data_IF_831113167881
#
_entry.id   IF_831113167881
#
_cell.length_a   1.000
_cell.length_b   1.000
_cell.length_c   1.000
_cell.angle_alpha   90.00
_cell.angle_beta   90.00
_cell.angle_gamma   90.00
#
_symmetry.space_group_name_H-M   'P 1'
#
loop_
_entity.id
_entity.type
_entity.pdbx_description
1 polymer ?
#
# COMPACT_ATOMS: atom_id res chain seq x y z
N UNK A 1 -28.52 -5.35 57.76
CA UNK A 1 -27.81 -6.38 56.84
C UNK A 1 -28.01 -5.63 55.20
N UNK A 2 -27.11 -5.04 54.75
CA UNK A 2 -27.03 -3.88 53.39
C UNK A 2 -26.45 -4.37 52.61
N UNK A 3 -26.58 -4.44 51.52
CA UNK A 3 -26.06 -4.87 49.36
C UNK A 3 -25.51 -3.26 49.69
N UNK A 4 -23.13 -3.84 49.22
CA UNK A 4 -22.61 -2.78 48.74
C UNK A 4 -23.29 -2.54 47.68
N UNK A 5 -23.36 -1.38 47.39
CA UNK A 5 -23.43 -0.65 45.39
C UNK A 5 -21.92 -0.71 45.07
N UNK A 6 -21.08 -1.18 43.85
CA UNK A 6 -19.86 -1.30 43.63
C UNK A 6 -20.28 -0.06 42.29
N UNK A 7 -20.35 1.10 42.31
CA UNK A 7 -20.21 2.07 41.63
C UNK A 7 -18.96 2.11 41.05
N UNK A 8 -18.37 1.44 39.92
CA UNK A 8 -17.37 1.64 39.01
C UNK A 8 -17.22 2.79 38.37
N UNK A 9 -16.32 4.00 38.67
CA UNK A 9 -16.01 5.08 38.54
C UNK A 9 -15.52 5.15 36.96
N UNK A 10 -16.03 5.54 35.91
CA UNK A 10 -15.23 6.11 34.91
C UNK A 10 -14.50 7.17 34.97
N UNK A 11 -13.05 6.88 35.33
CA UNK A 11 -12.10 8.16 35.18
C UNK A 11 -12.25 8.78 33.98
N UNK A 12 -12.74 10.14 34.17
CA UNK A 12 -13.10 10.88 32.71
C UNK A 12 -11.79 11.31 32.25
N UNK A 13 -10.62 10.58 32.07
CA UNK A 13 -9.34 10.89 31.79
C UNK A 13 -9.80 12.52 30.08
N UNK A 14 -10.13 13.14 29.97
CA UNK A 14 -10.29 14.13 29.04
C UNK A 14 -10.31 15.92 29.97
N UNK A 15 -9.62 16.57 28.79
CA UNK A 15 -9.46 18.08 29.07
C UNK A 15 -8.17 18.33 30.11
N UNK A 16 -7.83 17.57 31.18
CA UNK A 16 -6.73 18.34 32.07
C UNK A 16 -5.04 18.20 31.82
N UNK A 17 -5.29 16.90 31.07
CA UNK A 17 -3.85 16.65 30.66
C UNK A 17 -3.42 17.22 29.04
N UNK A 18 -4.15 17.78 28.40
CA UNK A 18 -3.88 18.83 27.45
C UNK A 18 -3.83 20.19 27.74
N UNK A 19 -4.22 20.47 28.35
CA UNK A 19 -3.93 21.82 29.06
C UNK A 19 -2.34 22.32 29.66
N UNK A 20 -1.75 21.08 30.17
CA UNK A 20 -0.66 21.07 31.28
C UNK A 20 0.42 20.64 29.86
N UNK A 21 0.04 20.21 28.72
CA UNK A 21 1.20 20.00 27.66
C UNK A 21 1.42 21.04 26.95
N UNK A 22 0.39 21.88 26.94
CA UNK A 22 0.33 23.25 26.04
C UNK A 22 1.06 23.85 27.42
N UNK A 23 0.81 23.98 28.03
CA UNK A 23 1.54 25.09 29.55
C UNK A 23 2.61 24.42 29.60
N UNK A 24 3.04 23.66 29.28
CA UNK A 24 4.62 23.06 29.41
C UNK A 24 5.16 23.12 28.35
N UNK A 25 4.46 23.22 26.79
CA UNK A 25 5.40 23.24 25.49
C UNK A 25 4.94 25.06 25.40
N UNK A 26 4.80 25.62 26.14
CA UNK A 26 4.45 27.67 25.72
C UNK A 26 5.46 27.44 27.00
N UNK A 27 6.05 27.09 28.11
CA UNK A 27 7.31 27.52 29.04
C UNK A 27 8.35 26.99 28.30
N UNK A 28 8.34 25.63 27.84
CA UNK A 28 10.00 25.85 27.17
C UNK A 28 10.30 26.10 25.62
N UNK A 29 9.29 26.69 25.39
CA UNK A 29 9.20 27.63 24.15
C UNK A 29 10.10 29.17 24.37
N UNK A 30 9.41 29.91 25.70
CA UNK A 30 10.25 30.93 26.66
C UNK A 30 11.70 30.65 26.81
N UNK A 31 12.36 29.29 27.57
CA UNK A 31 13.41 29.46 27.99
C UNK A 31 14.50 29.25 26.51
N UNK A 32 14.17 28.34 25.20
CA UNK A 32 15.31 28.37 24.37
C UNK A 32 15.79 29.67 23.58
N UNK A 33 16.78 29.90 23.44
CA UNK A 33 17.52 30.98 22.97
C UNK A 33 17.37 31.17 22.09
N UNK A 34 16.91 32.22 21.23
CA UNK A 34 16.56 32.22 19.71
C UNK A 34 17.99 32.45 18.89
N UNK A 35 18.11 31.02 18.77
CA UNK A 35 19.10 30.29 17.85
C UNK A 35 19.08 31.12 16.29
N UNK A 36 20.00 32.61 16.50
CA UNK A 36 20.01 33.18 14.99
C UNK A 36 20.60 32.72 13.97
N UNK A 37 19.93 31.69 12.85
CA UNK A 37 21.01 31.09 12.04
C UNK A 37 21.72 31.97 11.22
N UNK A 38 22.99 31.69 12.34
CA UNK A 38 23.95 32.85 11.34
C UNK A 38 24.27 32.32 9.97
N UNK A 39 24.93 33.85 9.41
CA UNK A 39 25.26 33.65 7.88
C UNK A 39 25.87 32.45 7.55
N UNK A 40 26.88 31.83 8.13
CA UNK A 40 27.52 30.72 7.88
C UNK A 40 26.67 29.67 7.39
N UNK A 41 24.82 29.21 7.81
CA UNK A 41 24.85 28.21 7.48
C UNK A 41 24.70 28.23 5.53
N UNK A 42 23.97 29.06 5.43
CA UNK A 42 24.09 29.37 3.24
C UNK A 42 25.49 29.05 3.15
N UNK A 43 26.60 29.10 3.59
CA UNK A 43 28.14 29.02 3.18
C UNK A 43 28.33 28.08 3.43
N UNK A 44 27.87 26.94 4.76
CA UNK A 44 28.08 25.70 5.31
C UNK A 44 27.39 24.43 3.96
N UNK A 45 25.82 24.62 3.57
CA UNK A 45 25.07 24.47 2.58
C UNK A 45 25.94 24.41 1.23
N UNK A 46 26.45 25.65 0.63
CA UNK A 46 26.99 25.78 -0.59
C UNK A 46 28.18 24.76 -0.44
N UNK A 47 29.29 24.66 1.07
CA UNK A 47 30.57 24.26 0.58
C UNK A 47 29.89 22.66 0.34
N UNK A 48 29.02 21.98 1.13
CA UNK A 48 28.31 20.74 1.13
C UNK A 48 27.85 19.95 0.02
N UNK A 49 26.93 20.96 -0.95
CA UNK A 49 26.83 21.31 -2.55
C UNK A 49 27.91 20.79 -3.35
N UNK A 50 28.79 21.74 -3.24
CA UNK A 50 30.17 21.80 -3.94
C UNK A 50 31.25 20.56 -3.45
N UNK A 51 31.13 19.93 -2.14
CA UNK A 51 31.94 18.70 -2.55
C UNK A 51 31.03 17.52 -2.81
N UNK A 52 29.79 17.72 -2.76
CA UNK A 52 28.73 16.11 -3.98
C UNK A 52 29.38 16.70 -5.21
N UNK A 53 29.48 17.77 -5.85
CA UNK A 53 29.80 17.71 -7.28
C UNK A 53 30.95 17.44 -7.44
N UNK A 54 32.18 17.79 -6.61
CA UNK A 54 33.03 17.47 -7.11
C UNK A 54 33.33 15.79 -6.50
N UNK A 55 32.68 14.98 -6.08
CA UNK A 55 32.75 13.37 -5.70
C UNK A 55 32.27 12.75 -6.58
N UNK A 56 31.40 13.51 -7.61
CA UNK A 56 30.72 12.74 -8.90
C UNK A 56 31.23 12.68 -9.65
N UNK A 57 32.70 14.03 -9.65
CA UNK A 57 33.18 14.02 -10.72
C UNK A 57 34.44 13.22 -10.52
N UNK A 58 34.84 12.96 -9.44
CA UNK A 58 35.81 11.69 -9.29
C UNK A 58 35.36 10.33 -9.66
N UNK A 59 34.31 10.14 -9.13
CA UNK A 59 33.89 8.53 -9.19
C UNK A 59 33.66 8.45 -11.11
N UNK A 60 33.58 9.50 -11.94
CA UNK A 60 33.23 9.26 -13.04
C UNK A 60 34.72 8.89 -13.93
N UNK A 61 35.98 9.29 -13.28
CA UNK A 61 37.31 9.13 -13.68
C UNK A 61 37.69 7.61 -13.63
N UNK A 62 36.92 7.12 -13.22
CA UNK A 62 37.07 5.45 -12.80
C UNK A 62 36.70 4.43 -14.29
N UNK A 63 35.30 4.86 -14.17
CA UNK A 63 34.68 4.40 -15.36
C UNK A 63 34.74 4.72 -16.32
N UNK A 64 35.83 5.96 -16.98
CA UNK A 64 36.19 6.28 -18.25
C UNK A 64 36.93 5.70 -18.74
N UNK A 65 38.13 4.84 -17.77
CA UNK A 65 38.83 4.28 -18.27
C UNK A 65 39.03 2.64 -18.61
N UNK A 66 37.36 2.05 -17.94
CA UNK A 66 37.07 1.05 -18.21
C UNK A 66 36.29 1.23 -19.59
N UNK A 67 35.65 1.99 -19.88
CA UNK A 67 35.30 2.09 -21.40
C UNK A 67 35.70 2.73 -22.32
N UNK A 68 37.13 3.13 -22.49
CA UNK A 68 38.08 3.74 -23.37
C UNK A 68 38.73 2.17 -23.63
N UNK A 69 38.93 1.38 -23.02
CA UNK A 69 39.81 -0.13 -23.59
C UNK A 69 38.91 -1.05 -23.97
N UNK A 70 37.41 -0.87 -23.88
CA UNK A 70 35.76 -1.64 -24.67
C UNK A 70 35.62 -0.89 -25.53
N UNK A 71 36.22 0.56 -25.61
CA UNK A 71 35.67 1.46 -27.33
C UNK A 71 37.16 1.30 -27.95
N UNK A 72 38.25 1.06 -27.85
CA UNK A 72 39.31 0.86 -28.38
C UNK A 72 39.26 -0.39 -28.88
N UNK A 73 38.40 -1.60 -28.59
CA UNK A 73 38.27 -2.84 -29.27
C UNK A 73 37.30 -2.74 -30.38
N UNK A 74 36.21 -2.23 -30.34
CA UNK A 74 35.31 -2.28 -31.12
C UNK A 74 35.31 -0.90 -32.12
N UNK A 75 36.11 -0.11 -32.35
CA UNK A 75 36.00 0.66 -33.19
C UNK A 75 37.12 0.64 -34.50
N UNK A 76 37.25 -0.57 -35.07
CA UNK A 76 37.55 -0.77 -36.56
C UNK A 76 36.25 -0.74 -37.18
N UNK A 77 35.33 -0.90 -37.19
CA UNK A 77 33.80 -0.37 -37.58
C UNK A 77 33.08 1.08 -37.40
N UNK A 78 33.23 2.03 -38.60
CA UNK A 78 32.39 3.45 -37.89
C UNK A 78 33.07 4.93 -37.94
N UNK A 79 33.96 4.92 -38.79
CA UNK A 79 34.57 6.04 -39.04
C UNK A 79 33.39 6.98 -40.28
N UNK A 80 33.20 8.06 -39.24
CA UNK A 80 32.07 8.55 -40.17
C UNK A 80 30.80 9.57 -39.67
N UNK A 81 30.98 10.70 -38.77
CA UNK A 81 31.47 11.75 -39.01
C UNK A 81 30.22 13.13 -38.64
N UNK A 82 30.71 13.88 -37.75
CA UNK A 82 29.80 15.20 -37.95
C UNK A 82 29.82 16.15 -36.49
N UNK A 83 30.45 17.03 -36.33
CA UNK A 83 30.67 17.62 -35.26
C UNK A 83 29.31 19.13 -34.99
N UNK A 84 28.99 19.06 -34.39
CA UNK A 84 28.09 20.08 -33.93
C UNK A 84 27.54 20.87 -32.91
N UNK A 85 28.21 21.61 -32.42
CA UNK A 85 27.92 22.97 -31.49
C UNK A 85 26.69 23.45 -30.79
N UNK A 86 27.39 23.23 -29.34
CA UNK A 86 26.47 23.72 -28.10
C UNK A 86 25.57 24.78 -28.58
N UNK A 87 24.40 24.51 -28.64
CA UNK A 87 23.45 25.76 -28.51
C UNK A 87 22.35 25.62 -26.87
N UNK A 88 21.86 26.50 -26.04
CA UNK A 88 21.03 26.13 -24.82
C UNK A 88 19.74 26.65 -25.49
N UNK A 89 19.13 25.74 -26.08
CA UNK A 89 17.77 26.45 -26.49
C UNK A 89 17.01 26.69 -25.30
N UNK A 90 15.65 27.56 -25.80
CA UNK A 90 15.18 27.97 -25.02
C UNK A 90 13.66 26.77 -24.77
N UNK A 91 13.04 27.34 -23.73
CA UNK A 91 12.00 26.46 -23.44
C UNK A 91 10.58 26.46 -24.67
N UNK A 92 10.37 25.89 -25.51
CA UNK A 92 9.41 25.31 -26.28
C UNK A 92 8.40 25.16 -25.70
N UNK A 93 7.19 25.93 -26.17
CA UNK A 93 5.55 26.05 -25.88
C UNK A 93 5.60 24.90 -26.58
N UNK A 94 5.26 23.43 -26.17
CA UNK A 94 4.92 21.96 -26.71
C UNK A 94 3.50 21.98 -26.89
N UNK A 95 3.07 21.54 -28.37
CA UNK A 95 1.66 21.84 -28.82
C UNK A 95 1.65 20.00 -28.23
N UNK A 96 -0.03 20.41 -28.31
CA UNK A 96 -0.56 19.14 -27.60
C UNK A 96 0.13 17.69 -28.33
N UNK A 97 0.07 17.00 -27.74
CA UNK A 97 0.78 15.41 -28.27
C UNK A 97 -0.29 14.68 -28.67
N UNK A 98 -0.23 14.02 -30.01
CA UNK A 98 -1.45 13.39 -30.44
C UNK A 98 -2.22 12.41 -29.76
N UNK A 99 -3.41 12.11 -29.84
CA UNK A 99 -4.00 11.26 -28.67
C UNK A 99 -3.61 10.08 -28.76
N UNK A 100 -2.50 9.74 -27.85
CA UNK A 100 -1.10 8.58 -27.25
C UNK A 100 -2.06 7.17 -26.38
N UNK A 101 -1.64 6.20 -26.51
CA UNK A 101 -2.21 4.84 -25.99
C UNK A 101 -2.90 5.31 -24.88
N UNK A 102 -4.26 4.70 -24.19
CA UNK A 102 -4.60 4.54 -22.87
C UNK A 102 -3.88 3.48 -22.53
N UNK A 103 -2.92 3.43 -21.14
CA UNK A 103 -2.78 3.17 -20.11
C UNK A 103 -3.50 2.74 -18.86
N UNK A 104 -4.13 1.51 -19.15
CA UNK A 104 -5.08 1.11 -17.57
C UNK A 104 -4.53 0.13 -17.25
N UNK A 105 -4.18 0.27 -15.78
CA UNK A 105 -3.60 -0.68 -15.10
C UNK A 105 -4.02 -0.49 -13.60
N UNK A 106 -4.33 -1.48 -12.61
CA UNK A 106 -5.08 -1.04 -11.29
C UNK A 106 -6.32 -0.42 -11.57
N UNK A 107 -7.37 -0.55 -12.70
CA UNK A 107 -8.79 0.17 -12.80
C UNK A 107 -8.61 1.63 -12.58
N UNK A 108 -7.25 2.02 -12.70
CA UNK A 108 -6.59 3.60 -13.64
C UNK A 108 -6.53 3.35 -14.69
N UNK A 109 -7.48 4.66 -15.46
CA UNK A 109 -6.75 4.71 -16.96
C UNK A 109 -6.23 6.15 -16.54
N UNK A 110 -4.68 6.35 -17.63
CA UNK A 110 -4.40 7.62 -17.86
C UNK A 110 -4.19 8.00 -19.11
N UNK A 111 -5.22 8.38 -19.29
CA UNK A 111 -5.25 9.32 -20.95
C UNK A 111 -4.45 10.52 -21.41
N UNK A 112 -4.00 10.94 -20.92
CA UNK A 112 -2.71 12.13 -20.87
C UNK A 112 -1.40 12.08 -19.77
N UNK A 113 0.03 12.11 -20.54
CA UNK A 113 0.88 12.08 -19.89
C UNK A 113 1.48 12.97 -20.98
N UNK A 114 3.33 13.56 -20.53
CA UNK A 114 3.91 14.13 -20.65
C UNK A 114 4.49 13.80 -22.24
N UNK A 115 5.14 14.42 -23.20
CA UNK A 115 5.51 14.25 -23.83
C UNK A 115 7.11 13.52 -23.64
N UNK A 116 7.56 12.37 -24.60
CA UNK A 116 8.64 11.52 -24.14
C UNK A 116 8.19 10.49 -22.98
N UNK A 117 7.21 10.57 -22.04
CA UNK A 117 6.77 9.81 -21.01
C UNK A 117 6.67 8.29 -21.62
N UNK A 118 6.93 7.19 -21.17
CA UNK A 118 6.87 6.22 -21.28
C UNK A 118 6.90 5.42 -20.36
N UNK A 119 5.33 4.28 -19.63
CA UNK A 119 5.38 3.18 -19.07
C UNK A 119 6.73 2.24 -18.47
N UNK A 120 6.95 2.44 -17.24
CA UNK A 120 8.01 1.56 -17.04
C UNK A 120 7.50 0.49 -15.96
N UNK A 121 6.61 0.57 -15.22
CA UNK A 121 6.29 -0.65 -14.25
C UNK A 121 4.64 -0.43 -13.47
N UNK A 122 4.61 -1.32 -12.92
CA UNK A 122 2.93 -1.11 -12.44
C UNK A 122 3.06 -2.24 -10.98
N UNK A 123 2.62 -1.93 -10.45
CA UNK A 123 2.54 -2.32 -8.50
C UNK A 123 1.51 -2.22 -7.87
N UNK A 124 0.79 -3.25 -6.93
CA UNK A 124 -0.37 -3.73 -6.69
C UNK A 124 0.03 -4.29 -5.17
N UNK A 125 -1.02 -3.69 -4.21
CA UNK A 125 -0.91 -4.40 -2.76
C UNK A 125 0.30 -3.89 -1.66
N UNK A 126 1.12 -5.07 -1.15
CA UNK A 126 2.32 -4.95 -0.72
C UNK A 126 3.52 -4.64 -1.17
N UNK A 127 3.50 -4.89 -2.54
CA UNK A 127 4.42 -4.59 -3.71
C UNK A 127 5.09 -3.14 -3.89
N UNK A 128 3.64 -2.34 -3.78
CA UNK A 128 3.76 -0.87 -3.72
C UNK A 128 4.43 -0.53 -2.48
N UNK A 129 4.33 -0.91 -1.16
CA UNK A 129 4.77 -0.62 0.44
C UNK A 129 6.07 -1.37 0.38
N UNK A 130 6.54 -2.22 -0.44
CA UNK A 130 7.95 -2.70 0.24
C UNK A 130 8.67 -2.11 -0.95
N UNK A 131 8.40 -1.64 -2.26
CA UNK A 131 9.29 -0.68 -2.81
C UNK A 131 9.84 0.59 -2.68
N UNK A 132 11.09 0.69 -2.29
CA UNK A 132 11.69 2.00 -2.21
C UNK A 132 11.30 2.94 -2.53
N UNK A 133 10.46 2.49 -3.75
CA UNK A 133 9.53 3.34 -5.10
C UNK A 133 8.12 3.46 -4.10
N UNK A 134 7.78 3.04 -2.65
CA UNK A 134 6.53 2.98 -2.33
C UNK A 134 6.65 4.66 -1.47
N UNK A 135 7.53 5.11 -1.24
CA UNK A 135 7.52 7.27 -0.86
C UNK A 135 6.64 7.55 -0.43
N UNK A 136 5.69 8.81 -1.20
CA UNK A 136 4.42 8.81 -1.32
C UNK A 136 3.50 8.09 -1.05
N UNK A 137 2.84 6.87 -2.15
CA UNK A 137 1.94 5.93 -1.53
C UNK A 137 2.27 5.33 -0.30
N UNK A 138 3.32 4.63 -0.08
CA UNK A 138 3.50 3.61 1.05
C UNK A 138 3.02 4.39 2.30
N UNK A 139 3.25 5.98 2.35
CA UNK A 139 2.82 6.48 3.69
C UNK A 139 1.48 6.73 3.48
N UNK A 140 0.62 6.78 2.08
CA UNK A 140 -0.60 6.78 2.49
C UNK A 140 -1.39 5.53 3.02
N UNK A 141 -0.87 4.54 2.51
CA UNK A 141 -1.43 3.01 2.75
C UNK A 141 -1.16 2.88 4.84
N UNK A 142 0.05 3.51 4.90
CA UNK A 142 0.43 3.54 6.57
C UNK A 142 -0.87 4.22 7.01
N UNK A 143 -1.24 5.91 6.49
CA UNK A 143 -2.58 6.28 6.92
C UNK A 143 -3.36 5.51 6.72
N UNK A 144 -3.72 5.30 6.14
CA UNK A 144 -5.25 4.08 5.82
C UNK A 144 -5.34 3.40 6.80
N UNK A 145 -4.95 2.68 7.43
CA UNK A 145 -5.02 1.43 8.28
C UNK A 145 -3.96 0.40 7.74
N UNK A 146 -3.32 0.49 6.77
CA UNK A 146 -2.47 -0.36 6.22
C UNK A 146 -2.96 -1.79 5.72
N UNK A 147 -4.31 -1.46 5.01
CA UNK A 147 -5.20 -2.06 3.82
C UNK A 147 -4.20 -1.68 2.87
N UNK A 148 -3.56 -2.82 2.47
CA UNK A 148 -2.62 -3.08 0.94
C UNK A 148 -3.53 -3.11 -0.18
N UNK A 149 -4.42 -3.80 0.00
CA UNK A 149 -5.31 -4.99 -0.64
C UNK A 149 -5.89 -4.16 -2.11
N UNK A 150 -6.31 -2.16 -1.44
CA UNK A 150 -6.58 -1.51 -2.65
C UNK A 150 -5.72 -0.76 -3.31
N UNK A 151 -4.47 -1.22 -2.97
CA UNK A 151 -3.61 0.05 -3.42
C UNK A 151 -3.24 -0.19 -4.75
N UNK A 152 -2.97 0.54 -6.00
CA UNK A 152 -2.65 0.21 -6.89
C UNK A 152 -1.76 1.27 -7.72
N UNK A 153 -0.53 0.97 -8.09
CA UNK A 153 0.55 2.16 -8.56
C UNK A 153 1.09 1.96 -10.17
N UNK A 154 0.81 2.47 -10.96
CA UNK A 154 1.80 2.93 -12.17
C UNK A 154 2.86 4.31 -12.21
N UNK A 155 4.25 3.47 -12.43
CA UNK A 155 5.14 4.32 -12.87
C UNK A 155 5.68 4.60 -14.34
N UNK A 156 6.17 5.85 -14.71
CA UNK A 156 6.15 6.17 -15.42
C UNK A 156 7.52 7.31 -16.07
N UNK A 157 8.67 7.34 -16.62
CA UNK A 157 9.38 7.85 -16.91
C UNK A 157 9.93 8.17 -18.55
N UNK A 158 10.87 8.87 -18.56
CA UNK A 158 11.31 9.63 -20.21
C UNK A 158 11.92 8.02 -20.84
N UNK A 159 11.42 8.37 -22.28
CA UNK A 159 11.88 7.29 -22.83
C UNK A 159 13.26 7.22 -23.40
N UNK A 160 14.14 8.11 -22.85
CA UNK A 160 15.69 7.92 -22.64
C UNK A 160 15.85 6.79 -21.58
N UNK A 161 15.04 6.35 -21.02
CA UNK A 161 15.70 5.55 -19.56
C UNK A 161 16.43 6.30 -18.57
N UNK A 162 16.68 7.63 -18.25
CA UNK A 162 16.74 8.45 -17.49
C UNK A 162 16.51 8.01 -15.66
N UNK A 163 17.23 8.08 -15.07
CA UNK A 163 16.24 8.12 -13.50
C UNK A 163 15.55 9.58 -13.12
N UNK A 164 16.03 10.51 -13.88
CA UNK A 164 15.88 12.04 -13.32
C UNK A 164 14.88 12.47 -13.38
N UNK A 165 13.27 11.46 -13.86
CA UNK A 165 12.05 12.05 -13.80
C UNK A 165 11.01 10.81 -13.55
N UNK A 166 10.62 10.86 -12.49
CA UNK A 166 9.64 9.62 -12.87
C UNK A 166 8.37 10.17 -12.08
N UNK A 167 7.30 9.87 -12.76
CA UNK A 167 5.65 10.38 -12.24
C UNK A 167 5.43 8.59 -12.17
N UNK A 168 4.59 8.81 -10.95
CA UNK A 168 3.72 7.62 -10.25
C UNK A 168 2.26 8.08 -10.78
N UNK A 169 1.48 7.35 -10.93
CA UNK A 169 -0.11 7.49 -10.38
C UNK A 169 -0.72 6.21 -9.98
N UNK A 170 -1.09 6.51 -8.56
CA UNK A 170 -1.79 6.07 -8.01
C UNK A 170 -3.44 5.65 -7.85
N UNK A 171 -3.67 4.86 -6.94
CA UNK A 171 -5.27 4.77 -6.30
C UNK A 171 -5.39 3.58 -5.05
N UNK A 172 -5.84 4.43 -4.20
CA UNK A 172 -6.47 3.27 -3.00
C UNK A 172 -7.68 3.14 -3.05
N UNK A 173 -8.10 2.36 -3.35
CA UNK A 173 -9.62 1.69 -3.20
C UNK A 173 -10.34 1.57 -2.23
N UNK A 174 -9.66 1.71 -0.89
CA UNK A 174 -9.90 1.53 0.23
C UNK A 174 -9.31 2.75 1.11
N UNK A 175 -9.54 3.56 1.07
CA UNK A 175 -8.89 5.04 2.17
C UNK A 175 -9.44 4.72 3.13
N UNK A 176 -10.32 3.96 4.12
CA UNK A 176 -10.88 4.06 5.03
C UNK A 176 -11.80 5.13 5.53
N UNK A 177 -10.80 6.24 6.46
CA UNK A 177 -11.86 7.49 6.96
C UNK A 177 -10.77 8.37 6.54
N UNK A 178 -9.80 8.20 6.03
CA UNK A 178 -9.20 9.61 5.17
C UNK A 178 -10.04 10.11 4.17
N UNK A 179 -10.59 11.32 4.09
CA UNK A 179 -10.64 12.13 3.59
C UNK A 179 -9.70 13.03 3.11
N UNK A 180 -9.69 13.73 1.82
CA UNK A 180 -8.51 14.83 1.85
C UNK A 180 -8.35 15.81 2.75
N UNK A 181 -9.36 16.27 3.61
CA UNK A 181 -8.99 17.15 4.72
C UNK A 181 -8.58 16.60 5.63
N UNK A 182 -8.49 15.43 6.01
CA UNK A 182 -8.06 14.50 6.82
C UNK A 182 -6.16 14.31 6.91
N UNK A 183 -6.14 14.22 5.55
CA UNK A 183 -4.91 13.55 4.74
C UNK A 183 -4.00 15.36 4.68
N UNK A 184 -4.96 16.83 4.89
CA UNK A 184 -4.40 17.74 5.18
C UNK A 184 -4.33 17.78 6.79
N UNK A 185 -4.87 17.82 7.35
CA UNK A 185 -4.30 17.78 8.98
C UNK A 185 -3.16 16.29 9.07
N UNK A 186 -3.56 15.30 8.74
CA UNK A 186 -2.35 14.50 9.27
C UNK A 186 -0.84 14.83 9.13
N UNK A 187 -0.70 15.86 7.58
CA UNK A 187 0.96 15.97 7.32
C UNK A 187 1.40 17.36 7.97
N UNK A 188 1.71 17.18 9.30
CA UNK A 188 2.39 18.01 9.80
C UNK A 188 3.72 18.07 9.26
N UNK A 189 4.15 19.47 8.94
CA UNK A 189 5.36 19.82 8.72
C UNK A 189 5.41 20.01 7.04
N UNK A 190 4.11 19.33 5.84
CA UNK A 190 4.17 19.85 4.69
C UNK A 190 2.76 21.43 4.82
N UNK A 191 3.34 22.09 3.47
CA UNK A 191 2.25 23.26 3.21
C UNK A 191 1.20 22.88 2.29
N UNK A 192 0.24 22.07 2.58
CA UNK A 192 -1.18 21.60 2.11
C UNK A 192 -1.58 23.12 1.20
N UNK A 193 -1.15 22.91 -0.13
CA UNK A 193 -2.00 23.65 -0.49
C UNK A 193 -3.14 23.48 -1.18
N UNK A 194 -4.68 23.73 -0.71
CA UNK A 194 -5.70 23.43 -1.46
C UNK A 194 -5.97 23.52 -3.07
N UNK A 195 -6.44 22.63 -3.70
CA UNK A 195 -6.98 23.04 -5.32
C UNK A 195 -8.02 22.14 -5.27
N UNK A 196 -8.17 21.93 -7.06
CA UNK A 196 -8.72 21.01 -7.72
C UNK A 196 -7.99 20.36 -8.29
N UNK A 197 -9.31 19.08 -8.61
CA UNK A 197 -8.57 17.99 -9.81
C UNK A 197 -10.19 17.54 -10.39
N UNK A 198 -10.56 17.56 -11.83
CA UNK A 198 -11.53 17.70 -12.17
C UNK A 198 -13.21 18.26 -11.27
N UNK A 199 -13.06 19.26 -10.82
CA UNK A 199 -14.01 19.41 -10.01
C UNK A 199 -14.08 19.47 -8.12
N UNK A 200 -13.45 17.79 -8.45
CA UNK A 200 -13.01 17.62 -6.78
C UNK A 200 -11.96 18.22 -5.85
N UNK A 201 -12.34 18.29 -4.80
CA UNK A 201 -11.00 19.00 -3.60
C UNK A 201 -10.07 18.29 -3.66
N UNK A 202 -8.94 18.80 -3.49
CA UNK A 202 -7.33 17.89 -4.10
C UNK A 202 -6.33 18.80 -3.19
N UNK A 203 -5.31 18.25 -2.75
CA UNK A 203 -4.19 19.04 -2.19
C UNK A 203 -3.07 18.54 -2.26
N UNK A 204 -2.60 19.92 -2.73
CA UNK A 204 -0.81 20.17 -3.23
C UNK A 204 0.30 19.68 -2.26
N UNK A 205 1.29 18.91 -2.22
CA UNK A 205 2.23 18.77 -1.48
C UNK A 205 3.52 18.82 -1.62
N UNK A 206 4.33 20.39 -1.69
CA UNK A 206 5.51 20.83 -2.26
C UNK A 206 6.97 20.93 -1.59
N UNK A 207 6.81 19.87 -0.51
CA UNK A 207 7.68 19.41 -0.09
C UNK A 207 8.37 18.60 -0.15
N UNK A 208 10.09 18.18 0.16
CA UNK A 208 10.08 17.24 0.56
C UNK A 208 9.40 16.36 1.38
N UNK A 209 8.96 15.19 1.23
CA UNK A 209 8.50 14.38 2.58
C UNK A 209 9.51 14.75 3.47
N UNK A 210 9.50 14.85 5.11
CA UNK A 210 10.05 14.74 5.83
C UNK A 210 10.66 13.04 5.56
N UNK A 211 12.18 13.20 6.09
CA UNK A 211 13.58 12.37 5.89
C UNK A 211 12.43 10.75 6.36
N UNK A 212 11.86 11.19 7.54
CA UNK A 212 11.16 9.92 8.07
C UNK A 212 10.21 8.79 7.72
N UNK A 213 9.47 9.65 6.85
CA UNK A 213 8.09 9.24 5.58
C UNK A 213 8.98 8.48 4.42
N UNK A 214 9.91 8.77 4.05
CA UNK A 214 10.66 8.52 3.17
C UNK A 214 11.32 7.19 2.76
N UNK A 215 10.72 6.88 3.96
CA UNK A 215 11.56 4.95 4.03
C UNK A 215 13.09 4.70 3.47
N UNK A 216 13.60 6.11 3.30
CA UNK A 216 15.31 5.18 2.67
C UNK A 216 15.78 5.95 1.72
N UNK A 217 16.12 7.94 1.54
CA UNK A 217 16.51 8.35 0.59
C UNK A 217 16.10 9.19 -0.29
N UNK A 218 14.51 8.56 -0.73
CA UNK A 218 13.72 9.10 -1.91
C UNK A 218 13.62 10.44 -1.62
N UNK A 219 13.89 11.51 -2.16
CA UNK A 219 13.42 13.01 -2.31
C UNK A 219 12.38 13.44 -3.07
N UNK A 220 11.09 13.15 -2.62
CA UNK A 220 9.99 13.24 -3.53
C UNK A 220 9.49 14.68 -3.89
N UNK A 221 9.67 15.66 -4.57
CA UNK A 221 9.70 16.86 -4.97
C UNK A 221 7.98 17.47 -5.23
N UNK A 222 7.38 16.37 -5.16
CA UNK A 222 5.51 16.97 -4.80
C UNK A 222 4.64 15.98 -5.39
N UNK A 223 3.45 15.74 -4.71
CA UNK A 223 2.31 14.90 -5.26
C UNK A 223 1.00 15.53 -4.81
N UNK A 224 -0.04 15.11 -5.78
CA UNK A 224 -1.34 16.09 -6.05
C UNK A 224 -2.05 14.68 -5.15
N UNK A 225 -3.36 14.91 -4.27
CA UNK A 225 -4.51 13.89 -3.80
C UNK A 225 -5.67 14.61 -4.00
N UNK A 226 -6.26 13.44 -4.01
CA UNK A 226 -7.54 13.94 -4.82
C UNK A 226 -8.97 12.51 -4.59
N UNK A 227 -9.94 12.86 -4.00
CA UNK A 227 -10.96 11.65 -3.97
C UNK A 227 -12.07 12.05 -4.87
N UNK A 228 -12.45 11.04 -5.16
CA UNK A 228 -13.28 10.74 -6.08
C UNK A 228 -14.73 10.09 -5.34
N UNK A 229 -15.37 11.48 -5.29
CA UNK A 229 -17.17 11.43 -3.91
C UNK A 229 -16.09 11.37 -3.08
N UNK A 230 -17.31 11.83 -1.63
CA UNK A 230 -17.47 11.29 -0.13
C UNK A 230 -16.65 9.82 0.19
N UNK A 231 -15.96 9.69 0.69
CA UNK A 231 -15.35 8.01 1.01
C UNK A 231 -15.13 7.56 -0.28
N UNK A 232 -14.81 7.54 -1.65
CA UNK A 232 -14.69 7.15 -2.13
C UNK A 232 -12.94 6.97 -2.70
N UNK A 233 -12.51 6.31 -3.61
CA UNK A 233 -11.15 6.06 -3.85
C UNK A 233 -10.17 7.01 -3.63
N UNK A 234 -9.19 6.90 -3.12
CA UNK A 234 -8.40 8.02 -2.90
C UNK A 234 -6.81 7.76 -4.26
N UNK A 235 -6.60 8.86 -4.96
CA UNK A 235 -5.63 8.97 -6.06
C UNK A 235 -4.80 10.01 -6.20
N UNK A 236 -3.57 9.84 -6.40
CA UNK A 236 -2.35 10.08 -6.37
C UNK A 236 -1.95 10.49 -7.58
N UNK A 237 -0.77 11.43 -7.88
CA UNK A 237 0.19 11.83 -8.74
C UNK A 237 1.07 12.14 -8.17
N UNK A 238 2.50 11.57 -8.20
CA UNK A 238 3.64 12.31 -7.38
C UNK A 238 4.79 12.19 -8.59
N UNK A 239 5.40 13.04 -8.01
CA UNK A 239 6.87 13.44 -8.94
C UNK A 239 7.83 12.88 -8.09
N UNK A 240 9.22 12.56 -8.86
CA UNK A 240 10.47 12.42 -8.36
C UNK A 240 11.67 12.93 -8.91
N UNK A 241 12.19 13.71 -8.35
CA UNK A 241 13.67 14.48 -9.11
C UNK A 241 13.61 15.26 -10.20
N UNK A 242 12.29 16.11 -10.58
CA UNK A 242 12.13 16.86 -11.39
C UNK A 242 12.32 18.26 -10.75
N UNK A 243 13.03 19.06 -10.40
CA UNK A 243 13.32 20.13 -10.02
C UNK A 243 13.66 21.32 -11.60
N UNK A 244 12.56 22.30 -11.65
CA UNK A 244 11.38 23.16 -11.07
C UNK A 244 10.44 22.19 -11.15
N UNK A 245 9.29 21.85 -10.28
CA UNK A 245 8.14 20.86 -10.25
C UNK A 245 7.22 21.97 -11.23
N UNK A 246 6.70 21.53 -12.34
CA UNK A 246 5.93 22.22 -13.06
C UNK A 246 4.10 21.55 -12.55
N UNK A 247 3.69 22.44 -11.61
CA UNK A 247 2.69 21.34 -11.18
C UNK A 247 1.30 22.05 -12.16
N UNK A 248 1.14 22.33 -13.16
CA UNK A 248 0.66 22.32 -14.41
C UNK A 248 0.72 21.45 -14.64
N UNK A 249 0.86 20.95 -15.25
CA UNK A 249 1.82 19.65 -16.17
C UNK A 249 1.06 18.52 -14.61
N UNK A 250 1.39 18.42 -13.60
CA UNK A 250 0.85 17.46 -12.53
C UNK A 250 -0.19 16.90 -12.56
N UNK A 251 -1.08 18.38 -12.43
CA UNK A 251 -2.48 18.96 -12.58
C UNK A 251 -3.02 18.22 -13.63
N UNK A 252 -2.63 18.36 -15.03
CA UNK A 252 -3.39 17.81 -16.29
C UNK A 252 -3.00 16.34 -16.49
N UNK A 253 -1.94 16.06 -15.77
CA UNK A 253 -2.04 14.28 -15.62
C UNK A 253 -3.13 13.83 -14.59
N UNK A 254 -2.92 14.47 -13.57
CA UNK A 254 -4.20 14.37 -12.53
C UNK A 254 -5.88 14.10 -13.28
N UNK A 255 -5.95 15.06 -13.94
CA UNK A 255 -7.21 15.41 -14.87
C UNK A 255 -7.11 14.48 -15.97
N UNK A 256 -6.05 13.55 -16.61
CA UNK A 256 -6.63 12.79 -17.44
C UNK A 256 -6.41 11.73 -16.74
N UNK A 257 -6.72 11.54 -15.33
CA UNK A 257 -7.15 10.03 -14.82
C UNK A 257 -8.32 9.61 -14.91
N UNK A 258 -8.71 8.57 -15.19
CA UNK A 258 -9.91 7.95 -14.83
C UNK A 258 -9.96 6.85 -14.30
N UNK A 259 -10.95 6.71 -13.28
CA UNK A 259 -11.43 5.48 -12.49
C UNK A 259 -12.29 4.62 -13.43
N UNK A 260 -11.50 3.82 -13.53
CA UNK A 260 -12.37 2.66 -14.59
C UNK A 260 -13.45 1.29 -12.77
N UNK A 261 -13.05 0.13 -13.10
CA UNK A 261 -13.78 -0.41 -11.90
C UNK A 261 -12.41 -0.64 -11.41
N UNK A 262 -12.52 -1.16 -9.55
CA UNK A 262 -11.38 -1.57 -9.09
C UNK A 262 -10.92 -2.96 -9.10
N UNK A 263 -9.62 -3.56 -9.98
CA UNK A 263 -9.32 -4.77 -9.77
C UNK A 263 -9.73 -5.99 -9.45
N UNK A 264 -10.17 -6.80 -9.78
CA UNK A 264 -10.22 -8.17 -8.46
C UNK A 264 -11.09 -7.44 -7.33
N UNK A 265 -12.09 -7.46 -7.77
CA UNK A 265 -13.74 -6.93 -7.39
C UNK A 265 -14.16 -7.95 -7.11
N UNK A 266 -14.21 -8.59 -6.04
CA UNK A 266 -15.72 -9.95 -6.01
C UNK A 266 -16.79 -9.38 -6.02
N UNK A 267 -17.73 -10.21 -6.94
CA UNK A 267 -18.73 -9.53 -7.14
C UNK A 267 -19.68 -9.98 -5.65
N UNK A 268 -20.74 -8.85 -5.22
CA UNK A 268 -21.34 -9.22 -4.31
C UNK A 268 -21.75 -10.40 -3.75
N UNK A 269 -22.49 -11.27 -4.65
CA UNK A 269 -22.91 -12.48 -5.06
C UNK A 269 -22.04 -13.71 -4.52
N UNK A 270 -20.84 -13.21 -5.48
CA UNK A 270 -20.00 -13.83 -5.51
C UNK A 270 -19.14 -14.03 -3.50
N UNK A 271 -19.12 -13.12 -2.96
CA UNK A 271 -18.81 -12.38 -1.76
C UNK A 271 -19.70 -13.25 -0.72
N UNK A 272 -21.30 -13.20 -1.06
CA UNK A 272 -21.99 -13.79 -0.42
C UNK A 272 -21.94 -15.82 -0.40
N UNK A 273 -21.67 -16.42 -1.41
CA UNK A 273 -21.32 -17.36 -1.86
C UNK A 273 -20.10 -18.27 -0.97
N UNK A 274 -19.02 -17.42 -0.92
CA UNK A 274 -17.77 -17.89 -0.60
C UNK A 274 -17.75 -17.16 0.78
N UNK A 275 -18.77 -16.51 1.79
CA UNK A 275 -18.64 -16.47 2.75
C UNK A 275 -19.90 -17.50 3.34
N UNK A 276 -20.77 -18.28 2.22
CA UNK A 276 -21.33 -19.35 3.20
C UNK A 276 -20.66 -20.44 2.91
N UNK A 277 -19.42 -20.98 2.09
CA UNK A 277 -18.80 -21.74 2.00
C UNK A 277 -17.67 -21.52 3.30
N UNK A 278 -17.13 -21.09 3.61
CA UNK A 278 -16.22 -20.75 4.91
C UNK A 278 -17.65 -20.56 5.74
N UNK A 279 -17.92 -20.11 6.52
CA UNK A 279 -18.98 -20.52 7.64
C UNK A 279 -19.70 -21.60 7.35
N UNK A 280 -19.90 -22.59 6.65
CA UNK A 280 -19.69 -24.13 6.82
C UNK A 280 -18.96 -25.30 6.94
N UNK A 281 -17.82 -24.17 6.92
CA UNK A 281 -16.39 -25.03 7.38
C UNK A 281 -16.14 -24.81 8.63
N UNK A 282 -16.19 -23.20 8.98
CA UNK A 282 -15.48 -22.68 10.25
C UNK A 282 -15.97 -21.99 11.28
N UNK A 283 -17.80 -22.52 10.86
CA UNK A 283 -18.40 -21.78 11.96
C UNK A 283 -19.02 -22.75 12.91
N UNK A 284 -19.07 -22.67 13.72
CA UNK A 284 -19.30 -24.16 15.07
C UNK A 284 -21.04 -23.71 15.08
N UNK A 285 -21.97 -25.12 15.19
CA UNK A 285 -23.13 -25.17 15.60
C UNK A 285 -23.52 -26.22 16.23
N UNK A 286 -24.89 -25.83 16.49
CA UNK A 286 -25.68 -26.69 17.64
C UNK A 286 -26.97 -27.17 17.24
N UNK A 287 -27.25 -28.29 16.56
CA UNK A 287 -26.22 -29.00 16.10
C UNK A 287 -25.32 -28.92 15.32
N UNK A 288 -24.20 -29.87 15.38
CA UNK A 288 -23.42 -29.81 14.59
C UNK A 288 -24.01 -29.90 13.21
N UNK A 289 -23.18 -30.07 12.23
CA UNK A 289 -23.00 -30.01 10.94
C UNK A 289 -22.67 -31.39 10.33
N UNK A 290 -23.71 -32.34 9.80
CA UNK A 290 -23.27 -33.29 8.70
C UNK A 290 -22.10 -33.64 7.83
N UNK A 291 -21.07 -34.37 8.04
CA UNK A 291 -20.35 -35.11 7.42
C UNK A 291 -20.53 -34.52 5.68
N UNK A 292 -21.30 -34.91 5.03
CA UNK A 292 -22.10 -34.58 4.05
C UNK A 292 -22.34 -33.25 3.85
N UNK A 293 -22.90 -32.37 4.62
CA UNK A 293 -23.19 -30.74 4.46
C UNK A 293 -21.70 -30.08 4.53
N UNK A 294 -20.86 -30.54 5.61
CA UNK A 294 -19.38 -29.98 5.43
C UNK A 294 -18.75 -30.39 4.24
N UNK A 295 -18.82 -31.42 3.99
CA UNK A 295 -18.40 -32.25 2.62
C UNK A 295 -18.81 -31.53 1.56
N UNK A 296 -19.67 -30.73 1.15
CA UNK A 296 -20.22 -30.18 -0.54
C UNK A 296 -19.42 -28.42 -0.15
N UNK A 297 -18.68 -28.21 1.14
CA UNK A 297 -18.40 -26.92 1.19
C UNK A 297 -16.76 -26.74 1.06
N UNK A 298 -16.11 -27.75 1.08
CA UNK A 298 -14.82 -27.69 0.87
C UNK A 298 -14.15 -28.82 -0.51
N UNK A 299 -13.11 -28.63 -0.76
CA UNK A 299 -12.67 -29.15 -2.35
C UNK A 299 -12.37 -30.60 -1.40
N UNK A 300 -12.41 -31.60 -2.48
CA UNK A 300 -11.68 -33.04 -2.13
C UNK A 300 -12.48 -33.31 -1.09
N UNK A 301 -13.74 -33.60 -0.29
CA UNK A 301 -13.88 -33.54 0.89
C UNK A 301 -13.46 -34.71 1.64
N UNK A 302 -13.68 -36.46 0.37
CA UNK A 302 -13.05 -37.50 0.86
C UNK A 302 -11.44 -37.82 1.79
N UNK A 303 -10.75 -36.95 0.96
CA UNK A 303 -9.40 -37.17 1.59
C UNK A 303 -9.27 -35.83 3.13
N UNK A 304 -10.26 -35.06 3.33
CA UNK A 304 -9.99 -34.06 4.43
C UNK A 304 -11.09 -34.63 5.85
N UNK A 305 -12.10 -35.44 5.56
CA UNK A 305 -12.95 -35.91 5.90
C UNK A 305 -12.16 -36.66 6.94
N UNK A 306 -11.04 -37.60 7.03
CA UNK A 306 -10.64 -38.14 8.33
C UNK A 306 -9.69 -37.09 9.07
N UNK A 307 -9.14 -36.41 8.49
CA UNK A 307 -8.30 -35.26 9.18
C UNK A 307 -9.62 -34.80 9.93
N UNK A 308 -10.60 -34.12 9.70
CA UNK A 308 -12.06 -33.57 10.26
C UNK A 308 -11.98 -33.89 11.32
N UNK A 309 -12.18 -35.79 11.43
CA UNK A 309 -12.71 -36.47 12.21
C UNK A 309 -11.47 -36.44 13.68
N UNK A 310 -10.42 -36.39 13.26
CA UNK A 310 -9.50 -36.29 14.21
C UNK A 310 -9.22 -35.52 14.87
N UNK A 311 -9.26 -34.14 14.10
CA UNK A 311 -9.51 -32.61 14.90
C UNK A 311 -10.58 -32.91 15.54
N UNK A 312 -11.83 -33.44 15.38
CA UNK A 312 -12.67 -33.07 16.17
C UNK A 312 -12.57 -33.84 17.56
N UNK A 313 -11.95 -35.06 17.48
CA UNK A 313 -11.76 -36.02 18.37
C UNK A 313 -10.79 -35.34 19.19
N UNK A 314 -10.09 -34.84 18.65
CA UNK A 314 -8.59 -34.24 19.64
C UNK A 314 -9.07 -33.01 20.24
N UNK A 315 -9.59 -31.70 19.62
CA UNK A 315 -9.61 -30.59 20.25
C UNK A 315 -11.09 -30.25 20.04
N UNK A 316 -12.27 -31.02 20.88
CA UNK A 316 -13.68 -30.76 20.81
C UNK A 316 -14.08 -29.32 21.02
N UNK A 317 -13.20 -28.54 21.76
CA UNK A 317 -13.58 -27.70 22.05
C UNK A 317 -13.14 -26.14 21.13
N UNK A 318 -12.69 -26.26 19.86
CA UNK A 318 -12.42 -25.89 19.04
C UNK A 318 -13.63 -25.98 18.04
N UNK A 319 -13.83 -27.68 17.39
CA UNK A 319 -15.27 -27.54 17.04
C UNK A 319 -16.46 -27.07 17.35
N UNK A 320 -16.47 -27.16 18.90
CA UNK A 320 -17.87 -26.34 19.18
C UNK A 320 -17.87 -24.66 19.72
N UNK A 321 -16.82 -24.18 19.21
CA UNK A 321 -16.62 -22.41 19.83
C UNK A 321 -15.87 -21.95 18.53
N UNK A 322 -15.63 -22.67 17.48
CA UNK A 322 -15.06 -21.49 16.53
C UNK A 322 -16.01 -20.97 16.19
N UNK A 323 -15.62 -19.88 15.41
CA UNK A 323 -16.01 -18.82 14.60
C UNK A 323 -15.15 -18.40 13.99
N UNK A 324 -15.81 -17.34 12.60
CA UNK A 324 -14.68 -16.72 11.58
C UNK A 324 -15.65 -15.17 11.56
N UNK A 325 -14.57 -14.51 11.22
CA UNK A 325 -14.78 -13.35 10.86
C UNK A 325 -14.17 -12.75 9.81
N UNK A 326 -14.88 -12.56 8.46
CA UNK A 326 -14.68 -12.00 7.24
C UNK A 326 -13.90 -10.61 7.21
N UNK A 327 -12.02 -10.94 6.96
CA UNK A 327 -11.52 -9.22 6.47
C UNK A 327 -12.41 -9.33 5.14
N UNK A 328 -10.97 -8.62 3.76
CA UNK A 328 -11.40 -8.47 2.76
C UNK A 328 -11.25 -9.76 1.96
N UNK A 329 -11.73 -9.43 0.32
CA UNK A 329 -11.82 -10.51 -0.69
C UNK A 329 -11.23 -10.21 -1.78
N UNK A 330 -10.34 -10.90 -2.31
CA UNK A 330 -9.89 -10.61 -3.69
C UNK A 330 -9.87 -11.47 -4.74
N UNK A 331 -10.96 -11.58 -5.75
CA UNK A 331 -10.76 -12.12 -6.93
C UNK A 331 -9.73 -12.62 -7.77
N UNK A 332 -8.77 -13.43 -7.34
CA UNK A 332 -7.79 -13.96 -8.22
C UNK A 332 -7.45 -14.50 -9.38
N UNK A 333 -9.00 -15.16 -9.93
CA UNK A 333 -9.30 -15.30 -10.88
C UNK A 333 -10.61 -15.42 -11.45
N UNK A 334 -11.19 -15.89 -12.49
CA UNK A 334 -12.73 -16.33 -12.69
C UNK A 334 -13.20 -17.28 -11.38
N UNK A 335 -12.07 -18.18 -11.50
CA UNK A 335 -12.46 -19.40 -10.70
C UNK A 335 -11.60 -19.36 -8.87
N UNK A 336 -11.24 -18.63 -8.74
CA UNK A 336 -10.42 -18.13 -7.54
C UNK A 336 -10.46 -16.75 -6.92
N UNK A 337 -10.50 -17.11 -5.59
CA UNK A 337 -11.30 -16.00 -4.62
C UNK A 337 -10.07 -15.83 -3.31
N UNK A 338 -9.10 -15.20 -2.84
CA UNK A 338 -8.58 -15.15 -1.69
C UNK A 338 -9.02 -14.45 -0.75
N UNK A 339 -9.12 -15.07 0.51
CA UNK A 339 -10.02 -14.22 1.43
C UNK A 339 -9.14 -14.23 2.28
N UNK A 340 -9.00 -12.94 3.21
CA UNK A 340 -8.70 -12.73 4.50
C UNK A 340 -9.79 -12.95 6.13
N UNK A 341 -9.39 -13.29 7.03
CA UNK A 341 -10.59 -13.79 8.00
C UNK A 341 -9.77 -14.12 9.59
N UNK A 342 -10.37 -13.94 10.58
CA UNK A 342 -9.97 -14.33 11.67
C UNK A 342 -10.67 -15.36 12.17
N UNK A 343 -9.98 -16.31 12.40
CA UNK A 343 -10.33 -17.66 13.30
C UNK A 343 -10.81 -17.43 14.93
N UNK A 344 -11.86 -17.68 15.52
CA UNK A 344 -11.37 -17.38 16.98
C UNK A 344 -12.17 -19.04 18.11
N UNK A 345 -11.66 -19.39 18.84
CA UNK A 345 -12.28 -20.33 19.17
C UNK A 345 -11.53 -20.85 20.89
N UNK A 346 -12.29 -21.65 21.61
CA UNK A 346 -11.52 -21.58 23.29
C UNK A 346 -11.33 -23.42 22.96
N UNK A 347 -10.42 -23.86 23.09
CA UNK A 347 -9.72 -25.06 23.39
C UNK A 347 -8.78 -25.30 24.50
N UNK A 348 -9.08 -25.96 25.25
CA UNK A 348 -7.94 -26.17 26.52
C UNK A 348 -7.00 -27.02 26.69
N UNK A 349 -7.05 -27.71 25.14
CA UNK A 349 -6.38 -29.00 24.67
C UNK A 349 -4.67 -28.52 24.39
N UNK A 350 -5.33 -26.99 23.31
CA UNK A 350 -3.80 -26.18 23.26
C UNK A 350 -2.96 -26.13 23.88
N UNK A 351 -1.68 -26.26 23.65
CA UNK A 351 -0.74 -26.08 24.66
C UNK A 351 -0.03 -24.56 24.94
N UNK A 352 -0.59 -23.67 24.22
CA UNK A 352 -0.26 -22.07 23.84
C UNK A 352 -1.28 -21.25 24.21
N UNK A 353 -2.51 -21.32 24.69
CA UNK A 353 -3.57 -20.72 24.82
C UNK A 353 -3.19 -20.09 26.18
N UNK A 354 -4.01 -18.69 26.06
CA UNK A 354 -4.17 -18.02 27.33
C UNK A 354 -4.85 -19.18 28.66
N UNK A 355 -4.81 -18.53 29.49
CA UNK A 355 -5.53 -19.38 31.17
C UNK A 355 -7.21 -19.51 30.76
N UNK A 356 -7.76 -18.83 29.96
CA UNK A 356 -9.06 -19.19 29.69
C UNK A 356 -9.30 -20.13 28.14
N UNK A 357 -8.40 -20.51 27.84
CA UNK A 357 -8.05 -21.48 26.53
C UNK A 357 -8.84 -20.72 25.29
N UNK A 358 -8.62 -19.31 25.34
CA UNK A 358 -9.14 -18.64 24.05
C UNK A 358 -7.69 -18.67 23.01
N UNK A 359 -8.29 -18.87 21.74
CA UNK A 359 -7.01 -18.47 20.39
C UNK A 359 -8.14 -17.82 19.69
N UNK A 360 -7.04 -16.66 19.03
CA UNK A 360 -7.89 -15.45 17.80
C UNK A 360 -6.57 -15.64 16.89
N UNK A 361 -6.52 -16.10 15.37
CA UNK A 361 -5.45 -16.09 14.83
C UNK A 361 -5.89 -15.20 13.14
N UNK A 362 -5.74 -14.14 13.29
CA UNK A 362 -5.69 -13.63 11.57
C UNK A 362 -5.09 -14.37 11.00
N UNK A 363 -5.88 -14.62 9.36
CA UNK A 363 -5.28 -15.29 8.32
C UNK A 363 -5.66 -15.31 7.46
N UNK A 364 -5.30 -15.93 5.93
CA UNK A 364 -5.96 -15.93 4.75
C UNK A 364 -6.00 -17.52 3.97
N UNK A 365 -7.08 -17.18 3.21
CA UNK A 365 -7.30 -18.61 2.38
C UNK A 365 -8.23 -18.02 1.64
N UNK A 366 -8.24 -19.39 0.40
CA UNK A 366 -8.61 -19.38 -1.11
C UNK A 366 -9.81 -20.48 -1.16
N UNK A 367 -10.80 -19.58 -1.59
CA UNK A 367 -12.42 -20.49 -2.03
C UNK A 367 -11.81 -20.56 -3.55
N UNK A 368 -12.39 -22.02 -4.39
CA UNK A 368 -11.97 -21.82 -5.74
C UNK A 368 -13.76 -22.47 -6.40
N UNK A 369 -13.71 -22.09 -7.21
CA UNK A 369 -15.02 -22.69 -7.97
C UNK A 369 -14.86 -23.99 -8.84
N UNK A 370 -15.76 -24.73 -8.19
CA UNK A 370 -15.89 -26.02 -8.66
C UNK A 370 -16.86 -26.62 -8.89
N UNK A 371 -17.48 -26.75 -9.96
CA UNK A 371 -18.62 -27.35 -10.87
C UNK A 371 -20.05 -26.26 -10.64
N UNK A 372 -19.77 -24.89 -10.64
CA UNK A 372 -20.18 -23.62 -10.39
C UNK A 372 -20.54 -23.35 -8.54
N UNK A 373 -20.02 -24.28 -7.76
CA UNK A 373 -20.25 -24.02 -6.35
C UNK A 373 -19.33 -23.66 -5.99
N UNK A 374 -19.29 -22.73 -4.68
CA UNK A 374 -17.55 -22.10 -4.70
C UNK A 374 -17.38 -22.56 -3.03
N UNK A 375 -16.18 -23.38 -3.31
CA UNK A 375 -16.05 -24.57 -2.01
C UNK A 375 -14.72 -23.65 -1.75
N UNK A 376 -14.67 -23.62 0.18
CA UNK A 376 -12.97 -23.64 0.31
C UNK A 376 -12.27 -24.39 0.16
N UNK A 377 -10.85 -24.31 -0.64
CA UNK A 377 -9.75 -25.16 -1.52
C UNK A 377 -9.25 -25.80 -0.07
N UNK A 378 -9.11 -27.60 -0.62
CA UNK A 378 -8.32 -28.46 0.03
C UNK A 378 -6.74 -27.39 0.89
N UNK A 379 -6.07 -26.79 0.15
CA UNK A 379 -4.92 -26.15 0.60
C UNK A 379 -5.16 -25.03 2.04
N UNK A 380 -6.14 -24.20 1.81
CA UNK A 380 -7.10 -23.58 2.71
C UNK A 380 -7.21 -24.62 3.82
N UNK A 381 -8.18 -25.44 4.12
CA UNK A 381 -8.24 -25.94 5.17
C UNK A 381 -7.19 -27.20 5.68
N UNK A 382 -6.15 -27.55 4.61
CA UNK A 382 -4.63 -28.19 5.17
C UNK A 382 -4.05 -27.49 6.08
N UNK A 383 -3.63 -26.13 5.41
CA UNK A 383 -2.98 -24.83 6.06
C UNK A 383 -3.28 -24.66 7.64
N UNK A 384 -4.59 -24.28 7.77
CA UNK A 384 -5.33 -23.73 9.16
C UNK A 384 -5.25 -25.48 10.09
N UNK A 385 -5.45 -26.85 10.00
CA UNK A 385 -5.10 -27.90 10.71
C UNK A 385 -3.21 -27.89 10.98
N UNK A 386 -2.32 -27.60 10.03
CA UNK A 386 -1.17 -27.49 10.25
C UNK A 386 -0.91 -26.39 11.53
N UNK A 387 -1.48 -25.46 11.37
CA UNK A 387 -1.46 -24.50 13.01
C UNK A 387 -1.48 -25.44 13.78
N UNK A 388 -2.42 -26.14 14.06
CA UNK A 388 -2.35 -26.81 15.22
C UNK A 388 -1.43 -27.58 15.23
N UNK A 389 -0.66 -27.63 17.51
CA UNK A 389 0.51 -27.94 17.37
C UNK A 389 0.88 -29.50 17.44
N UNK A 390 0.72 -30.58 16.29
CA UNK A 390 0.59 -31.52 15.98
C UNK A 390 1.53 -31.95 15.29
N UNK A 391 1.92 -33.04 15.32
CA UNK A 391 2.75 -33.71 13.86
C UNK A 391 1.99 -35.11 13.20
N UNK A 392 1.24 -35.81 13.67
CA UNK A 392 -0.21 -36.50 13.13
C UNK A 392 -0.97 -36.11 12.74
N UNK A 393 -1.29 -34.28 12.08
CA UNK A 393 -2.56 -33.91 11.63
C UNK A 393 -2.14 -33.51 10.84
N UNK A 394 -1.31 -34.24 9.66
CA UNK A 394 -1.08 -34.19 8.39
C UNK A 394 -2.30 -34.50 7.45
N UNK A 395 -2.08 -33.29 6.69
CA UNK A 395 -3.39 -33.17 5.51
C UNK A 395 -2.40 -34.23 4.39
N UNK A 396 -2.83 -35.10 3.45
CA UNK A 396 -2.95 -35.74 2.14
C UNK A 396 -2.10 -34.95 1.40
#
# INVERSE_FOLDING_TARGET
>A
MDPHDVHASDADLSDADLSDVEAWLRAARAELPALSVGPWFAQSVRVRARRRRARVRAAGSVAAVVTAVVVLLVSVGLLGGGVGTNGIAPASTVAPGAPGAHHSYGGITVTWLPEGTKHLSDKAGSDVMRSSEGGVLGYFAYLAGRDTQGLYASTFGPSDGGDASELKVGVNWYPGSISVAGLQAALHGATPTPTTVGGEPAVRLSTELPANISGGGETHLGALFWSVGDGGPLLVVSVRDVAPLDWAEIKRVAEGVQLGREPNTVDPRTVDQVKAAFNTVYLARNPPLSDEAWGAAVQDPAEILPVRGRVAQRYPGLVATISIAFGSMTQDSPTTVSVSFTLTFTDKALPATTSDGKYSLGTTGTAVLVDGHWLVSRDTYCSKVDMLPMSDLKCP
#
